data_IF_668196646282
#
_entry.id   IF_668196646282
#
_cell.length_a   1.000
_cell.length_b   1.000
_cell.length_c   1.000
_cell.angle_alpha   90.00
_cell.angle_beta   90.00
_cell.angle_gamma   90.00
#
_symmetry.space_group_name_H-M   'P 1'
#
loop_
_entity.id
_entity.type
_entity.pdbx_description
1 polymer ?
#
# COMPACT_ATOMS: atom_id res chain seq x y z
N UNK A 1 -27.91 -72.58 -31.48
CA UNK A 1 -26.33 -72.12 -30.82
C UNK A 1 -25.87 -70.92 -30.83
N UNK A 2 -26.04 -69.82 -31.88
CA UNK A 2 -25.11 -69.03 -32.29
C UNK A 2 -26.11 -68.25 -31.03
N UNK A 3 -26.93 -67.48 -31.23
CA UNK A 3 -27.86 -66.44 -30.18
C UNK A 3 -27.26 -66.90 -28.81
N UNK A 4 -27.05 -67.96 -28.43
CA UNK A 4 -27.03 -68.19 -27.19
C UNK A 4 -25.27 -67.60 -26.30
N UNK A 5 -24.43 -68.06 -27.83
CA UNK A 5 -22.84 -67.61 -27.60
C UNK A 5 -23.04 -66.27 -27.67
N UNK A 6 -23.61 -65.25 -28.71
CA UNK A 6 -23.57 -63.74 -28.63
C UNK A 6 -24.29 -63.52 -27.71
N UNK A 7 -24.72 -63.82 -26.58
CA UNK A 7 -25.63 -63.15 -25.05
C UNK A 7 -24.72 -63.15 -24.27
N UNK A 8 -23.82 -64.79 -24.13
CA UNK A 8 -22.82 -64.55 -23.12
C UNK A 8 -21.76 -63.71 -23.32
N UNK A 9 -21.59 -63.27 -24.71
CA UNK A 9 -20.38 -62.46 -25.23
C UNK A 9 -20.45 -61.20 -24.39
N UNK A 10 -21.75 -60.83 -25.00
CA UNK A 10 -22.16 -59.47 -24.55
C UNK A 10 -22.37 -59.62 -22.83
N UNK A 11 -23.08 -60.51 -22.30
CA UNK A 11 -23.10 -60.24 -21.11
C UNK A 11 -21.18 -60.12 -20.09
N UNK A 12 -20.67 -60.96 -20.86
CA UNK A 12 -19.35 -60.83 -19.85
C UNK A 12 -18.44 -59.61 -20.78
N UNK A 13 -18.48 -59.16 -21.35
CA UNK A 13 -18.06 -57.99 -22.37
C UNK A 13 -18.32 -56.91 -21.37
N UNK A 14 -19.88 -57.18 -20.97
CA UNK A 14 -20.47 -55.91 -19.99
C UNK A 14 -20.31 -55.78 -18.48
N UNK A 15 -20.16 -57.03 -18.01
CA UNK A 15 -19.48 -57.46 -17.08
C UNK A 15 -18.13 -56.89 -17.26
N UNK A 16 -17.01 -57.39 -17.74
CA UNK A 16 -15.98 -56.40 -17.52
C UNK A 16 -15.81 -55.31 -18.04
N UNK A 17 -16.63 -54.32 -18.88
CA UNK A 17 -16.89 -53.02 -18.81
C UNK A 17 -17.35 -52.49 -17.20
N UNK A 18 -18.00 -52.88 -16.65
CA UNK A 18 -18.47 -52.64 -15.43
C UNK A 18 -17.56 -53.01 -14.26
N UNK A 19 -17.01 -53.73 -14.35
CA UNK A 19 -15.52 -54.07 -13.74
C UNK A 19 -14.13 -53.59 -13.84
N UNK A 20 -14.21 -52.62 -15.17
CA UNK A 20 -12.88 -51.84 -15.82
C UNK A 20 -13.38 -50.86 -14.93
N UNK A 21 -14.80 -50.19 -14.76
CA UNK A 21 -15.13 -49.43 -14.58
C UNK A 21 -14.67 -49.52 -12.77
N UNK A 22 -13.75 -49.44 -12.41
CA UNK A 22 -12.87 -48.68 -10.80
C UNK A 22 -13.60 -47.98 -10.37
N UNK A 23 -14.06 -47.64 -9.41
CA UNK A 23 -14.26 -46.26 -8.86
C UNK A 23 -13.43 -45.33 -8.91
N UNK A 24 -14.30 -43.97 -9.46
CA UNK A 24 -13.25 -43.61 -9.41
C UNK A 24 -12.08 -42.64 -8.81
N UNK A 25 -11.06 -42.83 -9.36
CA UNK A 25 -9.51 -42.34 -8.31
C UNK A 25 -10.24 -41.04 -7.37
N UNK A 26 -9.90 -41.41 -5.93
CA UNK A 26 -10.41 -40.47 -5.15
C UNK A 26 -9.12 -39.14 -5.05
N UNK A 27 -10.04 -38.11 -5.36
CA UNK A 27 -8.82 -36.88 -5.34
C UNK A 27 -8.03 -36.69 -3.67
N UNK A 28 -6.90 -36.78 -4.13
CA UNK A 28 -6.20 -36.39 -3.03
C UNK A 28 -6.20 -34.96 -2.80
N UNK A 29 -6.26 -34.47 -1.57
CA UNK A 29 -5.88 -32.90 -1.14
C UNK A 29 -4.24 -32.73 -2.07
N UNK A 30 -4.24 -30.90 -2.14
CA UNK A 30 -2.95 -31.25 -2.55
C UNK A 30 -2.08 -29.87 -1.33
N UNK A 31 -0.95 -29.88 -1.47
CA UNK A 31 0.01 -29.46 -0.59
C UNK A 31 0.42 -27.71 -0.43
N UNK A 32 0.39 -26.89 -0.16
CA UNK A 32 1.56 -25.49 -0.05
C UNK A 32 2.41 -26.07 0.76
N UNK A 33 4.26 -26.15 0.04
CA UNK A 33 5.85 -25.97 0.86
C UNK A 33 5.84 -24.67 0.57
N UNK A 34 7.58 -25.04 1.34
CA UNK A 34 8.08 -23.57 0.94
C UNK A 34 7.55 -21.92 1.41
N UNK A 35 6.38 -22.03 1.94
CA UNK A 35 5.59 -20.70 2.12
C UNK A 35 6.71 -19.59 3.02
N UNK A 36 6.93 -18.47 2.05
CA UNK A 36 7.60 -17.32 2.18
C UNK A 36 6.72 -15.93 1.90
N UNK A 37 7.22 -15.28 2.60
CA UNK A 37 7.14 -13.90 2.29
C UNK A 37 8.29 -13.18 1.59
N UNK A 38 8.09 -12.20 0.45
CA UNK A 38 8.70 -11.47 -0.09
C UNK A 38 8.88 -10.27 -0.41
N UNK A 39 10.02 -9.53 -0.43
CA UNK A 39 9.48 -7.86 -0.73
C UNK A 39 10.24 -7.18 0.80
N UNK A 40 10.10 -5.66 0.91
CA UNK A 40 10.93 -5.28 1.96
C UNK A 40 9.89 -5.11 3.15
N UNK A 41 9.94 -5.29 4.45
CA UNK A 41 9.17 -5.00 5.51
C UNK A 41 9.10 -3.54 5.86
N UNK A 42 8.61 -2.56 5.07
CA UNK A 42 8.57 -1.44 5.06
C UNK A 42 7.12 -0.37 5.36
N UNK A 43 6.28 -0.37 6.17
CA UNK A 43 5.59 0.20 5.97
C UNK A 43 4.95 1.04 4.53
N UNK A 44 3.97 1.05 3.82
CA UNK A 44 3.72 1.49 2.44
C UNK A 44 4.19 0.97 1.59
N UNK A 45 5.17 -0.03 1.79
CA UNK A 45 5.59 -1.20 0.61
C UNK A 45 4.52 -2.40 0.59
N UNK A 46 4.42 -3.39 -0.73
CA UNK A 46 4.09 -3.99 -0.81
C UNK A 46 4.80 -5.47 -0.41
N UNK A 47 4.09 -6.61 0.50
CA UNK A 47 5.18 -7.99 0.45
C UNK A 47 3.89 -8.47 -1.05
N UNK A 48 4.65 -9.45 -0.88
CA UNK A 48 3.99 -11.02 -1.62
C UNK A 48 4.27 -12.19 -0.46
N UNK A 49 3.33 -13.04 -0.80
CA UNK A 49 3.40 -14.40 -0.41
C UNK A 49 3.82 -15.64 -1.74
N UNK A 50 4.45 -16.16 -1.26
CA UNK A 50 5.04 -17.36 -2.19
C UNK A 50 5.20 -18.63 -1.82
N UNK A 51 4.80 -19.24 -2.37
CA UNK A 51 4.70 -20.94 -1.89
C UNK A 51 4.85 -21.86 -3.02
N UNK A 52 5.21 -23.22 -2.90
CA UNK A 52 5.15 -24.23 -3.50
C UNK A 52 3.84 -25.40 -3.93
N UNK A 53 3.08 -25.02 -4.79
CA UNK A 53 1.85 -26.45 -4.65
C UNK A 53 2.09 -27.83 -5.47
N UNK A 54 1.80 -28.37 -4.85
CA UNK A 54 1.89 -30.13 -5.35
C UNK A 54 0.78 -30.45 -5.65
N UNK A 55 0.83 -31.37 -6.09
CA UNK A 55 -0.44 -32.55 -6.12
C UNK A 55 -0.06 -34.35 -6.09
N UNK A 56 -1.01 -35.16 -5.36
CA UNK A 56 -0.08 -36.14 -5.86
C UNK A 56 -0.32 -36.90 -7.13
N UNK A 57 -2.08 -36.13 -7.98
CA UNK A 57 -2.80 -36.70 -8.93
C UNK A 57 -1.89 -35.81 -10.29
N UNK A 58 -0.97 -34.57 -9.83
CA UNK A 58 -0.49 -33.62 -10.52
C UNK A 58 -1.73 -32.68 -10.84
N UNK A 59 -2.76 -32.26 -10.51
CA UNK A 59 -3.61 -31.53 -10.94
C UNK A 59 -3.44 -30.24 -10.48
N UNK A 60 -3.62 -29.35 -11.72
CA UNK A 60 -2.77 -27.60 -11.86
C UNK A 60 -3.84 -27.37 -10.13
N UNK A 61 -3.12 -26.16 -9.75
CA UNK A 61 -3.75 -25.24 -8.74
C UNK A 61 -5.22 -24.40 -9.24
N UNK A 62 -5.79 -24.52 -8.49
CA UNK A 62 -7.53 -23.83 -8.58
C UNK A 62 -6.95 -22.41 -7.85
N UNK A 63 -8.30 -22.31 -6.86
CA UNK A 63 -8.27 -20.73 -6.64
C UNK A 63 -8.12 -21.16 -4.89
N UNK A 64 -6.80 -21.20 -4.97
CA UNK A 64 -6.20 -21.05 -3.57
C UNK A 64 -6.66 -19.92 -2.89
N UNK A 65 -6.35 -20.22 -1.49
CA UNK A 65 -7.01 -18.99 -0.51
C UNK A 65 -5.89 -18.50 0.37
N UNK A 66 -5.98 -16.99 0.77
CA UNK A 66 -4.73 -16.48 1.60
C UNK A 66 -5.05 -15.63 2.32
N UNK A 67 -4.36 -15.71 3.83
CA UNK A 67 -5.02 -14.53 4.37
C UNK A 67 -3.69 -14.15 4.82
N UNK A 68 -4.02 -12.79 5.75
CA UNK A 68 -1.85 -12.13 6.36
C UNK A 68 -2.16 -12.11 7.64
N UNK A 69 -1.58 -12.10 8.33
CA UNK A 69 -1.54 -12.04 10.22
C UNK A 69 -0.39 -10.99 10.47
N UNK A 70 -0.43 -10.65 11.43
CA UNK A 70 0.05 -9.71 12.47
C UNK A 70 0.30 -10.32 13.71
N UNK A 71 1.69 -9.81 14.32
CA UNK A 71 2.03 -10.16 15.56
C UNK A 71 3.58 -9.40 16.39
N UNK A 72 3.96 -9.59 17.03
CA UNK A 72 4.61 -8.67 18.26
C UNK A 72 5.50 -9.79 18.38
N UNK A 73 5.19 -11.10 18.13
CA UNK A 73 6.55 -12.24 18.32
C UNK A 73 6.67 -12.90 17.08
N UNK A 74 8.38 -13.09 16.81
CA UNK A 74 8.87 -13.47 15.32
C UNK A 74 8.16 -15.45 15.47
N UNK A 75 7.99 -15.86 17.20
CA UNK A 75 7.47 -17.54 17.10
C UNK A 75 6.30 -17.91 16.53
N UNK A 76 5.80 -17.11 15.73
CA UNK A 76 4.05 -17.56 15.33
C UNK A 76 3.19 -17.77 16.35
N UNK A 77 3.21 -17.18 17.81
CA UNK A 77 2.40 -16.99 18.43
C UNK A 77 1.69 -15.90 18.73
N UNK A 78 -0.18 -15.31 19.21
CA UNK A 78 -0.18 -14.08 19.49
C UNK A 78 -1.00 -13.36 17.82
N UNK A 79 -0.86 -14.79 16.91
CA UNK A 79 -1.01 -13.96 15.37
C UNK A 79 -2.56 -13.13 15.63
N UNK A 80 -2.86 -12.47 15.40
CA UNK A 80 -3.81 -11.22 14.82
C UNK A 80 -4.03 -11.16 13.35
N UNK A 81 -5.15 -11.65 12.83
CA UNK A 81 -5.68 -11.55 11.29
C UNK A 81 -5.65 -10.58 10.78
N UNK A 82 -5.18 -9.74 9.99
CA UNK A 82 -5.70 -8.89 9.09
C UNK A 82 -7.15 -8.99 8.00
N UNK A 83 -8.21 -8.85 8.60
CA UNK A 83 -8.74 -8.45 7.94
C UNK A 83 -8.86 -7.62 6.47
N UNK A 84 -9.69 -9.03 5.83
CA UNK A 84 -9.58 -8.45 4.42
C UNK A 84 -8.58 -8.67 3.64
N UNK A 85 -7.53 -9.09 3.65
CA UNK A 85 -5.98 -9.22 3.47
C UNK A 85 -6.29 -10.50 2.88
N UNK A 86 -6.77 -10.62 1.91
CA UNK A 86 -6.94 -11.67 1.14
C UNK A 86 -6.06 -12.01 -0.09
N UNK A 87 -5.05 -11.34 -0.81
CA UNK A 87 -4.56 -11.83 -1.81
C UNK A 87 -3.32 -12.05 -1.60
N UNK A 88 -2.47 -12.69 -2.38
CA UNK A 88 -1.01 -12.99 -2.49
C UNK A 88 -0.20 -11.61 -2.15
N UNK A 89 -0.90 -10.49 -2.86
CA UNK A 89 -0.49 -9.08 -2.48
C UNK A 89 -0.84 -8.75 -0.64
N UNK A 90 0.27 -8.17 -0.20
CA UNK A 90 -0.36 -7.44 1.10
C UNK A 90 0.57 -5.71 1.29
N UNK A 91 -0.18 -4.40 1.37
CA UNK A 91 0.08 -3.49 1.33
C UNK A 91 0.46 -2.99 2.73
N UNK A 92 1.67 -2.83 3.21
CA UNK A 92 1.69 -2.99 5.01
C UNK A 92 1.34 -1.33 5.12
N UNK A 93 0.86 -1.46 6.03
CA UNK A 93 0.29 0.06 6.65
C UNK A 93 0.53 0.19 8.10
N UNK A 94 0.81 1.27 8.41
CA UNK A 94 1.69 2.10 9.45
C UNK A 94 1.08 1.01 10.80
N UNK A 95 -0.17 0.41 10.79
CA UNK A 95 -0.62 -0.53 12.43
C UNK A 95 0.17 -1.74 12.33
N UNK A 96 1.33 -1.98 10.84
CA UNK A 96 2.24 -2.97 10.87
C UNK A 96 3.66 -2.91 11.50
N UNK A 97 3.64 -1.80 11.52
CA UNK A 97 5.25 -0.69 12.11
C UNK A 97 5.52 -1.50 13.92
N UNK A 98 6.82 -1.85 13.85
CA UNK A 98 7.14 -3.03 14.71
C UNK A 98 6.71 -4.60 15.07
N UNK A 99 6.02 -4.74 14.30
CA UNK A 99 5.12 -6.45 13.98
C UNK A 99 5.89 -6.98 13.36
N UNK A 100 5.52 -8.51 13.60
CA UNK A 100 6.00 -9.42 12.29
C UNK A 100 4.74 -9.78 11.43
N UNK A 101 5.30 -9.95 9.76
CA UNK A 101 3.63 -10.60 9.11
C UNK A 101 4.24 -12.11 9.13
N UNK A 102 3.02 -12.66 8.76
CA UNK A 102 2.67 -13.75 8.33
C UNK A 102 2.04 -14.25 6.93
N UNK A 103 2.07 -15.02 6.61
CA UNK A 103 1.39 -15.25 5.47
C UNK A 103 0.82 -16.82 5.45
N UNK A 104 -0.65 -17.02 5.44
CA UNK A 104 -1.06 -18.29 5.24
C UNK A 104 -1.57 -18.39 3.64
N UNK A 105 -1.64 -19.93 3.32
CA UNK A 105 -2.11 -20.35 1.77
C UNK A 105 -2.72 -21.40 2.32
N UNK A 106 -4.01 -21.82 1.96
CA UNK A 106 -4.74 -22.75 1.54
C UNK A 106 -4.90 -23.24 0.11
N UNK A 107 -4.19 -24.38 0.05
CA UNK A 107 -4.16 -24.66 -1.20
C UNK A 107 -5.54 -25.61 -1.85
N UNK A 108 -5.69 -25.10 -3.22
CA UNK A 108 -6.78 -25.97 -3.25
C UNK A 108 -6.73 -26.39 -5.05
N UNK A 109 -7.05 -27.32 -5.73
CA UNK A 109 -6.93 -28.32 -6.80
C UNK A 109 -7.95 -27.39 -7.82
N UNK A 110 -7.38 -27.81 -8.71
CA UNK A 110 -8.40 -27.35 -10.11
C UNK A 110 -9.74 -28.10 -10.01
N UNK A 111 -10.18 -29.17 -9.19
CA UNK A 111 -11.19 -29.70 -9.18
C UNK A 111 -11.88 -29.55 -7.74
N UNK A 112 -11.42 -28.39 -7.37
CA UNK A 112 -12.14 -27.88 -5.91
C UNK A 112 -11.53 -28.20 -4.35
N UNK A 113 -10.45 -29.31 -4.67
CA UNK A 113 -9.94 -30.21 -3.57
C UNK A 113 -9.62 -29.32 -2.25
N UNK A 114 -9.67 -29.21 -1.47
CA UNK A 114 -8.90 -28.23 -0.48
C UNK A 114 -7.70 -29.15 0.20
N UNK A 115 -6.68 -28.52 0.92
CA UNK A 115 -5.41 -28.76 1.30
C UNK A 115 -5.69 -28.20 2.44
N UNK A 116 -4.75 -28.86 3.43
CA UNK A 116 -4.25 -28.02 4.33
C UNK A 116 -3.75 -26.95 4.41
N UNK A 117 -4.36 -25.84 5.55
CA UNK A 117 -3.07 -24.45 5.57
C UNK A 117 -1.83 -24.64 6.02
N UNK A 118 -1.12 -23.60 5.29
CA UNK A 118 0.46 -23.59 5.56
C UNK A 118 1.11 -21.94 5.74
N UNK A 119 1.51 -22.18 6.91
CA UNK A 119 1.79 -20.83 6.65
C UNK A 119 3.04 -20.25 6.88
N UNK A 120 3.82 -19.60 6.56
CA UNK A 120 5.10 -18.72 6.39
C UNK A 120 5.95 -18.62 8.25
N UNK A 121 6.94 -18.71 7.66
CA UNK A 121 8.01 -17.90 8.86
C UNK A 121 7.62 -16.82 9.08
N UNK A 122 7.57 -15.92 10.41
CA UNK A 122 7.88 -14.48 10.45
C UNK A 122 8.26 -14.10 9.73
N UNK A 123 7.87 -12.73 9.16
CA UNK A 123 8.79 -11.95 7.78
C UNK A 123 10.04 -11.22 8.59
N UNK A 124 10.93 -10.17 8.09
CA UNK A 124 11.14 -9.15 9.62
C UNK A 124 10.53 -8.34 9.66
N UNK A 125 10.98 -7.51 11.14
CA UNK A 125 10.18 -6.55 11.36
C UNK A 125 9.61 -5.29 10.64
N UNK A 126 8.91 -5.15 10.75
CA UNK A 126 7.79 -3.78 10.08
C UNK A 126 8.78 -2.70 10.25
N UNK A 127 9.55 -1.62 9.69
CA UNK A 127 9.66 -0.53 9.72
C UNK A 127 8.81 0.56 9.33
N UNK A 128 8.75 2.01 9.82
CA UNK A 128 8.17 2.69 9.55
C UNK A 128 8.76 3.27 7.92
N UNK A 129 8.25 3.70 6.82
CA UNK A 129 8.84 3.96 5.44
C UNK A 129 8.57 5.71 5.68
N UNK A 130 8.82 6.46 4.26
CA UNK A 130 8.83 7.58 3.98
C UNK A 130 7.32 8.06 4.17
N UNK A 131 6.86 8.99 5.07
CA UNK A 131 5.53 9.76 5.18
C UNK A 131 6.10 11.39 5.43
N UNK A 132 4.46 11.64 5.01
CA UNK A 132 4.38 13.05 5.65
C UNK A 132 3.52 13.07 6.90
N UNK A 133 3.59 13.88 7.40
CA UNK A 133 2.58 14.30 9.33
C UNK A 133 2.34 15.65 9.25
N UNK A 134 1.26 16.06 9.12
CA UNK A 134 0.86 17.13 10.12
C UNK A 134 0.92 17.19 11.38
N UNK A 135 1.38 17.91 11.88
CA UNK A 135 1.53 17.85 13.69
C UNK A 135 0.15 18.68 13.80
N UNK A 136 -0.41 17.84 15.17
CA UNK A 136 -1.01 18.44 16.06
C UNK A 136 -1.20 19.23 16.64
N UNK A 137 -1.85 20.95 16.48
CA UNK A 137 -1.70 21.89 17.00
C UNK A 137 -3.50 22.56 17.92
N UNK A 138 -2.86 23.19 18.91
CA UNK A 138 -3.89 23.53 19.87
C UNK A 138 -4.20 25.12 19.53
N UNK A 139 -4.28 25.65 19.18
CA UNK A 139 -5.06 27.56 18.63
C UNK A 139 -5.69 28.16 18.60
N UNK A 140 -5.35 29.58 19.64
CA UNK A 140 -6.24 30.28 19.94
C UNK A 140 -7.37 30.69 19.20
N UNK A 141 -8.65 30.93 19.12
CA UNK A 141 -9.38 31.69 18.20
C UNK A 141 -9.21 32.83 18.05
N UNK A 142 -9.77 33.79 16.49
CA UNK A 142 -9.19 34.90 16.12
C UNK A 142 -7.95 35.26 16.76
N UNK A 143 -7.29 34.40 16.14
CA UNK A 143 -5.44 34.37 16.76
C UNK A 143 -4.65 34.19 15.00
N UNK A 144 -3.73 34.56 14.80
CA UNK A 144 -2.82 34.10 13.89
C UNK A 144 -1.90 32.57 14.34
N UNK A 145 -2.86 31.45 13.93
CA UNK A 145 -2.00 30.28 13.97
C UNK A 145 -1.15 29.57 13.26
N UNK A 146 -0.77 28.69 13.12
CA UNK A 146 0.34 27.51 12.39
C UNK A 146 -0.37 26.37 12.39
N UNK A 147 0.13 25.57 11.33
CA UNK A 147 0.46 23.97 11.31
C UNK A 147 1.44 24.20 10.61
N UNK A 148 2.28 22.92 11.53
CA UNK A 148 3.19 22.46 10.66
C UNK A 148 3.62 21.06 10.23
N UNK A 149 4.10 20.37 8.74
CA UNK A 149 4.18 19.95 8.28
C UNK A 149 5.49 19.24 8.17
N UNK A 150 5.48 17.90 8.93
CA UNK A 150 6.78 16.87 8.93
C UNK A 150 6.85 15.76 7.94
N UNK A 151 8.14 16.01 7.53
CA UNK A 151 8.55 14.33 6.86
C UNK A 151 9.40 13.69 8.13
N UNK A 152 8.90 12.07 7.60
CA UNK A 152 9.46 11.51 8.66
C UNK A 152 10.36 9.89 7.45
N UNK A 153 11.50 9.38 7.79
CA UNK A 153 11.85 9.06 7.15
C UNK A 153 12.18 9.01 5.23
N UNK A 154 12.08 10.52 5.17
CA UNK A 154 12.60 10.55 3.53
C UNK A 154 13.32 10.80 2.48
N UNK A 155 14.77 10.70 3.25
CA UNK A 155 16.15 10.42 3.12
C UNK A 155 16.52 11.22 2.66
N UNK A 156 17.21 11.87 1.78
CA UNK A 156 17.60 12.61 1.11
C UNK A 156 16.90 13.20 0.48
N UNK A 157 16.46 14.76 0.61
CA UNK A 157 15.63 15.29 -0.72
C UNK A 157 16.07 16.61 -0.77
N UNK A 158 15.73 17.03 -2.60
CA UNK A 158 15.69 18.26 -2.84
C UNK A 158 15.12 19.08 -3.00
N UNK A 159 14.10 18.61 -3.46
CA UNK A 159 12.01 19.28 -3.60
C UNK A 159 11.28 18.39 -3.01
N UNK A 160 10.24 18.74 -2.75
CA UNK A 160 9.04 18.43 -2.27
C UNK A 160 7.60 19.48 -2.70
N UNK A 161 6.88 18.56 -2.54
CA UNK A 161 5.20 19.80 -2.55
C UNK A 161 4.59 19.50 -1.51
N UNK A 162 3.37 19.92 -0.97
CA UNK A 162 2.75 19.51 0.28
C UNK A 162 1.41 20.21 -0.32
N UNK A 163 0.58 19.87 -0.16
CA UNK A 163 -1.01 20.07 -0.57
C UNK A 163 -1.86 19.83 0.56
N UNK A 164 -2.47 20.65 1.30
CA UNK A 164 -3.46 20.75 2.45
C UNK A 164 -4.71 21.22 2.03
N UNK A 165 -5.73 20.31 2.58
CA UNK A 165 -6.74 20.86 2.45
C UNK A 165 -7.55 21.28 4.13
N UNK A 166 -8.04 22.04 4.15
CA UNK A 166 -8.71 22.97 5.64
C UNK A 166 -9.73 23.25 5.73
N UNK A 167 -10.83 23.38 7.00
CA UNK A 167 -12.03 24.06 7.36
C UNK A 167 -11.94 25.24 6.92
N UNK A 168 -12.56 25.93 6.06
CA UNK A 168 -12.50 27.02 5.70
C UNK A 168 -14.12 28.03 6.70
N UNK A 169 -14.55 27.24 7.57
CA UNK A 169 -15.76 27.63 8.15
C UNK A 169 -14.16 27.76 9.62
N UNK A 170 -13.48 27.32 9.82
CA UNK A 170 -12.48 27.56 11.13
C UNK A 170 -11.30 28.72 10.94
N UNK A 171 -11.32 28.64 9.54
CA UNK A 171 -9.85 28.71 9.20
C UNK A 171 -9.41 29.65 7.40
N UNK A 172 -8.69 30.77 7.60
CA UNK A 172 -8.48 31.23 6.09
C UNK A 172 -6.85 31.27 5.93
N UNK A 173 -6.21 30.55 4.68
CA UNK A 173 -4.88 31.02 4.65
C UNK A 173 -4.44 32.28 4.54
N UNK A 174 -3.77 32.46 5.10
CA UNK A 174 -3.18 34.03 4.96
C UNK A 174 -1.88 34.11 3.85
N UNK A 175 -1.52 32.86 2.96
CA UNK A 175 -0.59 33.06 2.24
C UNK A 175 1.29 32.85 3.13
N UNK A 176 1.27 33.18 4.45
CA UNK A 176 2.33 33.39 4.88
C UNK A 176 2.39 31.88 5.47
N UNK A 177 3.80 31.65 4.56
CA UNK A 177 3.86 30.08 4.96
C UNK A 177 6.14 30.34 4.96
N UNK A 178 6.31 29.15 5.81
CA UNK A 178 7.91 29.30 6.23
C UNK A 178 8.23 28.10 6.01
N UNK A 179 9.47 28.01 4.94
CA UNK A 179 10.17 27.37 5.26
C UNK A 179 11.24 26.92 6.35
N UNK A 180 11.34 25.26 6.77
CA UNK A 180 12.14 25.35 8.09
C UNK A 180 13.34 25.02 7.57
N UNK A 181 13.68 24.28 6.46
CA UNK A 181 15.07 23.60 5.66
C UNK A 181 15.35 24.79 4.61
N UNK A 182 14.81 25.76 4.16
CA UNK A 182 15.70 26.42 3.17
C UNK A 182 14.97 26.40 2.12
N UNK A 183 15.62 26.24 0.99
CA UNK A 183 14.97 26.50 -0.54
C UNK A 183 14.33 27.67 -0.72
N UNK A 184 14.09 27.42 -2.40
CA UNK A 184 13.04 28.17 -2.90
C UNK A 184 11.53 27.67 -2.75
N UNK A 185 10.94 29.03 -2.34
CA UNK A 185 9.29 28.23 -2.22
C UNK A 185 8.59 29.20 -3.23
N UNK A 186 7.38 28.44 -3.69
CA UNK A 186 5.90 28.71 -4.43
C UNK A 186 5.18 27.96 -3.25
N UNK A 187 4.24 29.48 -3.32
CA UNK A 187 3.05 28.70 -2.91
C UNK A 187 2.02 29.53 -3.49
N UNK A 188 0.75 28.49 -3.83
CA UNK A 188 -0.24 28.83 -4.25
C UNK A 188 -1.54 28.48 -3.26
N UNK A 189 -2.33 29.00 -3.93
CA UNK A 189 -3.63 28.39 -3.13
C UNK A 189 -4.95 28.00 -4.20
N UNK A 190 -5.40 26.75 -4.61
CA UNK A 190 -5.99 26.69 -5.96
C UNK A 190 -7.27 26.96 -5.31
N UNK A 191 -7.61 26.69 -4.75
CA UNK A 191 -9.36 26.77 -3.98
C UNK A 191 -9.32 27.25 -2.55
N UNK A 192 -10.79 28.23 -2.19
CA UNK A 192 -10.25 29.15 -0.66
C UNK A 192 -9.65 27.76 0.96
N UNK A 193 -9.80 26.85 0.19
CA UNK A 193 -9.79 25.88 1.46
C UNK A 193 -8.46 25.13 0.95
N UNK A 194 -8.00 25.05 -0.08
CA UNK A 194 -6.62 24.28 -0.58
C UNK A 194 -5.33 25.17 -0.66
N UNK A 195 -4.49 24.33 -0.03
CA UNK A 195 -2.69 25.76 0.10
C UNK A 195 -2.20 24.50 -0.54
N UNK A 196 -1.31 25.00 -1.61
CA UNK A 196 -0.26 24.17 -2.16
C UNK A 196 1.18 25.35 -2.22
N UNK A 197 2.02 24.38 -1.58
CA UNK A 197 3.56 24.87 -1.29
C UNK A 197 4.45 23.78 -2.17
N UNK A 198 4.85 24.53 -2.88
CA UNK A 198 6.40 23.60 -3.49
C UNK A 198 7.51 24.38 -2.93
N UNK A 199 8.62 23.62 -2.50
CA UNK A 199 9.70 23.71 -2.30
C UNK A 199 10.84 23.03 -2.78
N UNK A 200 11.78 23.70 -3.53
CA UNK A 200 13.13 23.13 -4.09
C UNK A 200 14.23 23.74 -3.82
N UNK A 201 15.11 23.44 -4.43
CA UNK A 201 16.75 23.83 -4.75
C UNK A 201 17.12 23.18 -3.33
N UNK A 202 16.47 22.33 -2.61
CA UNK A 202 17.27 22.32 -1.11
C UNK A 202 19.02 21.72 -1.06
N UNK A 203 19.50 21.70 -0.24
CA UNK A 203 20.89 21.30 -0.22
C UNK A 203 21.26 19.59 0.69
N UNK A 204 20.31 18.84 -0.34
CA UNK A 204 20.72 17.51 0.21
C UNK A 204 20.46 16.93 1.98
N UNK A 205 18.72 17.71 2.00
CA UNK A 205 18.62 17.50 3.44
C UNK A 205 17.99 15.90 3.34
N UNK A 206 19.09 15.49 4.20
CA UNK A 206 18.93 14.28 4.91
C UNK A 206 17.58 14.27 6.25
N UNK A 207 16.19 13.63 5.34
CA UNK A 207 14.58 14.04 6.34
C UNK A 207 14.80 12.54 6.82
N UNK A 208 14.54 12.65 8.30
CA UNK A 208 14.85 11.21 9.67
C UNK A 208 12.85 11.40 9.83
N UNK A 209 13.35 13.01 10.83
CA UNK A 209 11.43 12.87 11.47
C UNK A 209 11.94 14.74 11.57
N UNK A 210 11.56 15.41 10.46
CA UNK A 210 11.98 16.94 10.41
C UNK A 210 11.20 17.61 10.30
N UNK A 211 10.90 18.70 10.75
CA UNK A 211 9.57 19.92 10.41
C UNK A 211 10.17 20.33 9.15
N UNK A 212 9.33 20.28 8.19
CA UNK A 212 9.46 21.32 6.75
C UNK A 212 9.09 22.35 6.83
N UNK A 213 7.74 22.33 7.15
CA UNK A 213 7.48 23.87 6.99
C UNK A 213 6.28 24.05 7.84
N UNK A 214 6.13 25.30 8.11
CA UNK A 214 4.74 26.08 8.50
C UNK A 214 3.75 26.85 7.91
N UNK A 215 2.67 26.60 7.89
CA UNK A 215 1.76 27.35 7.02
C UNK A 215 0.59 28.30 8.24
N UNK A 216 0.98 29.11 7.94
CA UNK A 216 0.46 30.17 8.93
C UNK A 216 -1.56 30.42 8.61
N UNK A 217 -2.38 30.58 9.11
CA UNK A 217 -3.75 30.89 8.84
C UNK A 217 -4.72 31.82 10.55
N UNK A 218 -5.04 32.31 9.68
CA UNK A 218 -5.90 33.02 10.60
C UNK A 218 -7.18 32.31 10.95
N UNK A 219 -7.11 32.17 12.43
CA UNK A 219 -8.21 31.19 13.05
C UNK A 219 -9.08 32.38 13.14
N UNK A 220 -10.51 31.57 12.71
CA UNK A 220 -11.61 31.77 13.44
C UNK A 220 -12.58 32.27 14.32
N UNK A 221 -13.26 32.80 14.40
CA UNK A 221 -13.99 32.88 16.04
C UNK A 221 -14.27 31.88 16.54
N UNK A 222 -15.13 30.76 15.55
CA UNK A 222 -15.68 28.94 16.05
C UNK A 222 -13.83 28.60 16.63
N UNK A 223 -14.67 27.83 17.76
CA UNK A 223 -15.07 26.76 18.67
C UNK A 223 -14.92 25.61 18.58
N UNK A 224 -13.85 24.64 18.56
CA UNK A 224 -14.37 23.35 17.96
C UNK A 224 -13.03 22.31 17.59
N UNK A 225 -13.06 21.06 17.20
CA UNK A 225 -12.04 20.29 16.39
C UNK A 225 -12.13 20.56 15.12
N UNK A 226 -11.57 20.87 14.05
CA UNK A 226 -11.62 20.58 12.73
C UNK A 226 -10.00 19.94 12.29
N UNK A 227 -10.06 19.08 11.16
CA UNK A 227 -8.87 18.54 10.58
C UNK A 227 -8.39 19.87 9.20
N UNK A 228 -6.82 18.86 9.47
CA UNK A 228 -6.42 19.67 8.00
C UNK A 228 -5.90 18.20 7.64
N UNK A 229 -6.05 18.41 6.50
CA UNK A 229 -5.69 16.76 5.79
C UNK A 229 -4.60 17.47 4.31
N UNK A 230 -4.07 16.02 3.93
CA UNK A 230 -3.33 15.83 2.89
C UNK A 230 -4.25 16.03 1.76
N UNK A 231 -4.23 16.54 0.54
CA UNK A 231 -5.43 16.68 -0.36
C UNK A 231 -4.79 16.43 -1.70
N UNK A 232 -5.38 16.16 -2.70
CA UNK A 232 -5.13 16.29 -4.08
C UNK A 232 -5.94 17.19 -5.17
N UNK A 233 -5.44 17.89 -5.74
CA UNK A 233 -5.43 18.74 -6.64
C UNK A 233 -5.20 18.59 -8.48
N UNK A 234 -6.44 19.22 -9.35
CA UNK A 234 -5.69 19.28 -10.61
C UNK A 234 -5.74 20.67 -11.11
N UNK A 235 -4.91 21.20 -11.81
CA UNK A 235 -4.61 22.67 -11.75
C UNK A 235 -5.44 22.58 -13.16
N UNK A 236 -5.60 24.44 -13.89
CA UNK A 236 -6.33 24.39 -15.18
C UNK A 236 -5.77 23.53 -16.60
N UNK A 237 -4.51 23.64 -15.91
CA UNK A 237 -3.58 23.06 -17.26
C UNK A 237 -3.69 21.54 -17.04
N UNK A 238 -4.22 20.58 -16.19
CA UNK A 238 -4.96 19.40 -16.41
C UNK A 238 -4.02 18.12 -15.69
N UNK A 239 -2.87 19.26 -14.93
CA UNK A 239 -1.94 18.73 -13.75
C UNK A 239 -2.09 18.25 -12.30
N UNK A 240 -1.97 17.10 -12.28
CA UNK A 240 -2.62 16.97 -10.65
C UNK A 240 -1.33 16.84 -9.73
N UNK A 241 -1.93 17.62 -8.66
CA UNK A 241 -0.83 17.77 -7.32
C UNK A 241 -1.34 17.07 -6.22
N UNK A 242 -0.17 16.61 -5.57
CA UNK A 242 -0.39 16.12 -4.40
C UNK A 242 0.82 16.17 -3.37
N UNK A 243 0.53 15.65 -1.65
CA UNK A 243 2.25 15.96 -1.21
C UNK A 243 2.83 14.53 -1.58
N UNK A 244 3.94 14.94 -1.90
CA UNK A 244 5.38 14.33 -2.31
C UNK A 244 6.40 15.01 -2.41
N UNK A 245 7.80 14.05 -1.90
CA UNK A 245 8.89 14.29 -2.67
C UNK A 245 9.15 14.27 -4.36
N UNK A 246 8.84 15.69 -4.89
CA UNK A 246 9.70 15.94 -5.93
C UNK A 246 11.21 15.15 -6.74
N UNK A 247 10.97 13.97 -7.07
CA UNK A 247 12.73 13.20 -7.53
C UNK A 247 12.84 14.33 -8.28
N UNK A 248 14.45 14.57 -8.27
CA UNK A 248 15.43 15.02 -9.36
C UNK A 248 15.05 15.02 -11.01
N UNK A 249 15.10 15.75 -11.42
CA UNK A 249 14.90 15.68 -13.20
C UNK A 249 16.38 15.90 -13.32
N UNK A 250 16.78 14.70 -13.67
CA UNK A 250 17.79 14.84 -14.87
C UNK A 250 17.63 15.21 -15.89
N UNK A 251 19.19 16.08 -16.21
CA UNK A 251 18.74 17.11 -17.49
C UNK A 251 17.83 18.10 -18.09
N UNK A 252 17.03 18.96 -16.56
CA UNK A 252 16.46 20.19 -16.87
C UNK A 252 17.29 21.32 -17.46
N UNK A 253 17.32 21.23 -18.56
CA UNK A 253 18.26 22.58 -19.29
C UNK A 253 17.36 23.55 -19.48
N UNK A 254 17.57 24.81 -17.82
CA UNK A 254 17.42 25.86 -17.37
C UNK A 254 18.09 26.92 -18.41
N UNK A 255 19.23 26.41 -19.32
CA UNK A 255 20.11 27.87 -19.90
C UNK A 255 19.78 28.46 -20.67
N UNK A 256 18.05 28.56 -21.27
CA UNK A 256 17.58 29.85 -22.33
C UNK A 256 17.15 30.91 -21.34
N UNK A 257 17.39 31.96 -22.33
CA UNK A 257 17.16 33.17 -21.88
C UNK A 257 16.49 34.22 -22.50
N UNK A 258 15.34 34.80 -22.27
CA UNK A 258 14.19 35.64 -22.93
C UNK A 258 14.96 37.12 -22.72
N UNK A 259 15.22 37.82 -23.81
CA UNK A 259 15.32 38.85 -23.97
C UNK A 259 14.25 39.96 -23.89
N UNK A 260 13.78 40.35 -23.09
CA UNK A 260 12.33 41.55 -23.09
C UNK A 260 13.16 43.00 -23.35
N UNK A 261 12.19 43.21 -24.48
CA UNK A 261 12.66 44.63 -24.57
C UNK A 261 11.47 45.43 -24.06
N UNK A 262 11.12 46.28 -23.52
CA UNK A 262 10.46 47.28 -22.44
C UNK A 262 10.21 48.53 -23.28
N UNK A 263 9.31 48.79 -23.94
CA UNK A 263 9.25 50.08 -24.61
C UNK A 263 8.21 51.62 -24.06
#
# INVERSE_FOLDING_TARGET
MILLKRLIYVVLLSVVLVALSGCPPINKMPVASNVRIIGQTISGQRVEGEYDYSDPEKDIEGASKYRWYRSENPDGTNLTVISQATSREYQLTFQDVGKYIYFEVTPIDIKGKVGDPAMSKASSIVVAGPSFEIVDTTVDKSSLGSVVVKGNNLGEINAFEVVLEFDAGYMTCTGIVQSLVGGLMITRQPEDNIIHVAIASLKEVDVQSTELLRIFFDILGKTGITEVIFTEYVSEGGVSFKTTVIPEVDELDLSDVGIIIVQ
#
